data_IF_033063484373
#
_entry.id   IF_033063484373
#
_cell.length_a   1.000
_cell.length_b   1.000
_cell.length_c   1.000
_cell.angle_alpha   90.00
_cell.angle_beta   90.00
_cell.angle_gamma   90.00
#
_symmetry.space_group_name_H-M   'P 1'
#
loop_
_entity.id
_entity.type
_entity.pdbx_description
1 polymer ?
#
# COMPACT_ATOMS: atom_id res chain seq x y z
N UNK A 1 30.69 35.18 -24.82
CA UNK A 1 30.39 34.45 -23.61
C UNK A 1 28.66 33.72 -23.81
N UNK A 2 28.57 32.66 -24.18
CA UNK A 2 27.13 32.89 -24.24
C UNK A 2 26.70 32.25 -23.43
N UNK A 3 26.16 32.26 -22.46
CA UNK A 3 25.31 31.60 -21.24
C UNK A 3 24.47 30.44 -21.58
N UNK A 4 25.16 29.15 -21.90
CA UNK A 4 24.25 27.71 -21.68
C UNK A 4 22.79 27.92 -20.63
N UNK A 5 22.09 28.39 -21.53
CA UNK A 5 21.18 28.66 -20.70
C UNK A 5 20.75 26.59 -20.37
N UNK A 6 20.80 26.38 -19.09
CA UNK A 6 20.19 25.66 -18.01
C UNK A 6 18.94 24.97 -18.65
N UNK A 7 18.99 23.23 -19.48
CA UNK A 7 17.57 22.97 -19.69
C UNK A 7 16.65 22.95 -18.08
N UNK A 8 15.21 23.59 -18.66
CA UNK A 8 14.60 23.63 -17.31
C UNK A 8 13.45 22.57 -17.98
N UNK A 9 13.01 21.59 -16.89
CA UNK A 9 11.84 20.63 -16.41
C UNK A 9 10.85 21.17 -15.91
N UNK A 10 9.39 21.15 -16.68
CA UNK A 10 8.17 21.69 -15.70
C UNK A 10 7.53 20.23 -15.64
N UNK A 11 6.85 20.02 -14.18
CA UNK A 11 6.09 18.83 -13.76
C UNK A 11 5.09 19.61 -12.35
N UNK A 12 4.03 19.32 -12.29
CA UNK A 12 3.40 19.93 -11.30
C UNK A 12 3.63 21.19 -10.79
N UNK A 13 3.74 22.10 -12.07
CA UNK A 13 4.56 23.61 -11.80
C UNK A 13 6.08 23.41 -10.63
N UNK A 14 6.85 22.95 -10.90
CA UNK A 14 8.10 22.56 -9.93
C UNK A 14 8.92 22.77 -11.41
N UNK A 15 10.09 23.74 -11.09
CA UNK A 15 11.31 23.84 -12.16
C UNK A 15 12.18 23.06 -12.17
N UNK A 16 12.87 21.99 -12.60
CA UNK A 16 13.77 20.94 -12.00
C UNK A 16 14.56 21.30 -12.99
N UNK A 17 15.85 21.62 -12.61
CA UNK A 17 16.92 21.42 -13.25
C UNK A 17 18.26 20.68 -13.04
N UNK A 18 19.34 20.08 -13.85
CA UNK A 18 20.03 19.33 -13.29
C UNK A 18 20.81 19.93 -12.61
N UNK A 19 21.33 18.74 -11.62
CA UNK A 19 22.38 18.94 -10.78
C UNK A 19 23.25 17.79 -10.06
N UNK A 20 24.18 18.19 -9.52
CA UNK A 20 25.41 17.33 -9.06
C UNK A 20 25.09 17.17 -7.37
N UNK A 21 25.04 16.61 -7.21
CA UNK A 21 24.98 16.37 -5.69
C UNK A 21 26.65 16.22 -5.05
N UNK A 22 27.19 16.73 -4.11
CA UNK A 22 28.28 16.48 -3.44
C UNK A 22 27.98 15.62 -2.31
N UNK A 23 26.97 16.14 -1.73
CA UNK A 23 26.63 14.77 0.07
C UNK A 23 25.69 13.93 -0.35
N UNK A 24 25.64 12.98 0.62
CA UNK A 24 24.39 11.77 0.73
C UNK A 24 22.94 12.82 0.74
N UNK A 25 22.56 12.35 -0.63
CA UNK A 25 21.36 13.32 -1.42
C UNK A 25 20.11 12.25 -1.53
N UNK A 26 18.75 11.96 -1.24
CA UNK A 26 18.00 11.17 -1.14
C UNK A 26 16.69 11.94 -2.34
N UNK A 27 16.28 10.88 -3.24
CA UNK A 27 15.01 11.45 -3.67
C UNK A 27 13.69 11.45 -3.28
N UNK A 28 13.19 12.57 -3.45
CA UNK A 28 11.51 12.80 -2.59
C UNK A 28 10.49 11.80 -3.44
N UNK A 29 10.54 11.22 -4.51
CA UNK A 29 10.11 10.07 -5.01
C UNK A 29 10.41 8.89 -4.72
N UNK A 30 11.76 8.31 -4.52
CA UNK A 30 11.77 6.66 -4.71
C UNK A 30 12.24 6.81 -2.96
N UNK A 31 12.51 8.02 -2.35
CA UNK A 31 13.15 7.41 -1.30
C UNK A 31 15.15 6.94 -1.41
N UNK A 32 15.34 6.75 -2.46
CA UNK A 32 16.73 6.22 -2.99
C UNK A 32 17.48 7.09 -2.94
N UNK A 33 18.93 6.52 -2.63
CA UNK A 33 20.20 7.27 -2.96
C UNK A 33 20.51 8.11 -4.28
N UNK A 34 20.99 9.08 -4.77
CA UNK A 34 21.25 9.69 -6.46
C UNK A 34 22.52 8.92 -6.41
N UNK A 35 22.37 7.87 -6.55
CA UNK A 35 23.53 6.80 -7.07
C UNK A 35 24.51 6.77 -8.74
N UNK A 36 25.42 7.18 -8.46
CA UNK A 36 26.15 6.94 -10.16
C UNK A 36 27.48 7.49 -10.24
N UNK A 37 28.23 7.48 -11.20
CA UNK A 37 29.22 8.19 -11.47
C UNK A 37 29.66 9.78 -11.79
N UNK A 38 28.51 10.20 -11.36
CA UNK A 38 27.94 11.94 -11.79
C UNK A 38 27.49 12.31 -10.57
N UNK A 39 26.53 11.66 -9.59
CA UNK A 39 25.93 12.13 -8.49
C UNK A 39 24.52 13.03 -9.15
N UNK A 40 24.08 12.67 -10.54
CA UNK A 40 23.61 13.84 -11.38
C UNK A 40 21.43 13.84 -10.93
N UNK A 41 20.85 14.39 -10.15
CA UNK A 41 19.33 14.60 -10.27
C UNK A 41 19.03 15.62 -10.72
N UNK A 42 17.34 16.07 -10.43
CA UNK A 42 17.05 16.88 -10.68
C UNK A 42 16.70 17.96 -9.21
N UNK A 43 17.03 18.95 -9.33
CA UNK A 43 16.72 19.39 -8.46
C UNK A 43 15.61 20.99 -8.92
N UNK A 44 14.46 21.38 -7.98
CA UNK A 44 14.10 22.10 -8.25
C UNK A 44 14.00 23.71 -7.73
N UNK A 45 13.91 24.74 -8.69
CA UNK A 45 14.89 26.25 -8.77
C UNK A 45 13.71 26.58 -7.55
N UNK A 46 12.33 26.47 -7.07
CA UNK A 46 11.71 27.08 -6.32
C UNK A 46 11.50 26.58 -5.19
N UNK A 47 11.39 25.22 -4.93
CA UNK A 47 11.23 24.68 -3.61
C UNK A 47 12.36 23.97 -2.88
N UNK A 48 13.77 23.98 -3.99
CA UNK A 48 14.72 22.37 -3.77
C UNK A 48 14.40 21.12 -3.68
N UNK A 49 13.25 20.80 -4.10
CA UNK A 49 12.94 19.51 -4.24
C UNK A 49 14.13 18.63 -5.12
N UNK A 50 14.33 17.42 -4.41
CA UNK A 50 15.08 16.72 -5.38
C UNK A 50 14.68 15.36 -5.74
N UNK A 51 14.70 14.72 -7.03
CA UNK A 51 14.58 13.90 -7.10
C UNK A 51 15.54 13.15 -8.38
N UNK A 52 15.56 11.72 -8.76
CA UNK A 52 16.16 11.44 -10.08
C UNK A 52 15.66 12.27 -11.26
N UNK A 53 16.70 12.08 -11.95
CA UNK A 53 16.26 12.45 -13.69
C UNK A 53 15.09 11.61 -14.30
N UNK A 54 14.74 10.05 -13.89
CA UNK A 54 14.10 9.36 -14.46
C UNK A 54 12.86 9.32 -13.32
N UNK A 55 12.78 9.90 -12.44
CA UNK A 55 11.43 9.90 -11.46
C UNK A 55 10.70 11.33 -11.32
N UNK A 56 11.49 12.54 -12.03
CA UNK A 56 10.89 13.78 -12.09
C UNK A 56 9.37 13.61 -12.82
N UNK A 57 9.47 13.04 -13.44
CA UNK A 57 8.16 13.19 -14.37
C UNK A 57 7.28 12.12 -13.84
N UNK A 58 7.17 11.61 -12.64
CA UNK A 58 6.70 10.39 -11.90
C UNK A 58 6.05 11.11 -10.54
N UNK A 59 6.40 12.49 -10.38
CA UNK A 59 6.22 12.88 -9.16
C UNK A 59 4.54 14.15 -9.23
N UNK A 60 4.05 13.01 -8.73
CA UNK A 60 2.45 13.73 -8.77
C UNK A 60 2.19 14.93 -7.71
N UNK A 61 2.75 15.56 -7.12
CA UNK A 61 3.27 16.18 -5.84
C UNK A 61 3.24 18.09 -6.54
N UNK A 62 2.38 18.67 -5.96
CA UNK A 62 2.10 20.41 -6.96
C UNK A 62 3.82 20.86 -6.03
N UNK A 63 4.14 21.57 -6.82
CA UNK A 63 4.90 22.26 -6.10
C UNK A 63 4.62 23.66 -5.05
N UNK A 64 5.41 24.30 -4.10
CA UNK A 64 5.05 25.57 -2.70
C UNK A 64 4.11 26.04 -3.59
N UNK A 65 3.19 26.38 -3.03
CA UNK A 65 2.27 27.34 -2.98
C UNK A 65 1.22 27.05 -5.17
N UNK A 66 1.65 26.08 -5.55
CA UNK A 66 0.35 25.52 -6.60
C UNK A 66 -0.62 24.91 -5.63
N UNK A 67 -1.82 25.12 -6.07
CA UNK A 67 -3.20 24.26 -6.30
C UNK A 67 -3.93 23.79 -7.62
N UNK A 68 -4.65 22.53 -7.76
CA UNK A 68 -4.99 22.13 -8.19
C UNK A 68 -6.48 22.46 -8.24
N UNK A 69 -7.39 22.91 -8.27
CA UNK A 69 -8.83 22.70 -7.36
C UNK A 69 -9.45 21.49 -8.28
N UNK A 70 -9.30 21.61 -9.39
CA UNK A 70 -9.93 20.24 -10.02
C UNK A 70 -9.53 18.79 -9.39
N UNK A 71 -8.26 18.46 -8.78
CA UNK A 71 -7.44 17.27 -8.41
C UNK A 71 -7.44 17.65 -6.51
N UNK A 72 -8.38 16.22 -6.69
CA UNK A 72 -7.67 15.97 -5.05
C UNK A 72 -6.41 16.05 -4.44
N UNK A 73 -6.06 16.57 -5.01
CA UNK A 73 -4.35 16.79 -4.41
C UNK A 73 -3.76 18.02 -3.84
N UNK A 74 -4.71 18.63 -2.68
CA UNK A 74 -4.52 20.10 -2.58
C UNK A 74 -4.49 20.00 -0.87
N UNK A 75 -4.53 18.67 -0.28
CA UNK A 75 -4.48 18.70 0.97
C UNK A 75 -3.21 18.82 1.90
N UNK A 76 -3.71 19.82 2.97
CA UNK A 76 -2.18 20.24 3.41
C UNK A 76 -1.30 19.51 4.44
N UNK A 77 -0.29 19.32 4.35
CA UNK A 77 0.51 18.58 5.81
C UNK A 77 0.13 19.70 6.92
N UNK A 78 0.37 18.87 8.21
CA UNK A 78 0.56 19.05 9.82
C UNK A 78 1.55 18.97 10.09
N UNK A 79 2.69 19.29 10.00
CA UNK A 79 4.02 18.78 10.86
C UNK A 79 4.03 19.19 11.96
N UNK A 80 4.63 18.59 12.90
CA UNK A 80 4.84 18.51 14.16
C UNK A 80 5.98 17.82 14.67
N UNK A 81 6.76 18.29 15.85
CA UNK A 81 7.94 17.96 16.28
C UNK A 81 8.20 16.55 16.88
N UNK A 82 8.80 15.81 16.45
CA UNK A 82 8.84 14.39 16.75
C UNK A 82 9.71 14.18 17.82
N UNK A 83 9.36 13.52 19.12
CA UNK A 83 10.86 13.42 19.96
C UNK A 83 11.90 12.80 19.74
N UNK A 84 12.77 13.42 20.21
CA UNK A 84 14.24 13.03 20.08
C UNK A 84 14.77 11.62 19.74
N UNK A 85 15.30 10.91 18.63
CA UNK A 85 15.83 9.68 18.22
C UNK A 85 17.17 9.47 17.63
N UNK A 86 18.09 8.74 18.27
CA UNK A 86 18.89 8.51 17.72
C UNK A 86 19.01 8.01 16.40
N UNK A 87 17.94 7.46 16.03
CA UNK A 87 18.10 7.23 14.28
C UNK A 87 18.34 8.11 13.61
N UNK A 88 19.36 8.38 12.21
CA UNK A 88 19.15 9.48 11.21
C UNK A 88 18.56 9.21 9.73
N UNK A 89 17.71 10.60 10.05
CA UNK A 89 16.67 11.32 9.33
C UNK A 89 16.88 11.72 7.91
N UNK A 90 16.30 11.63 6.42
CA UNK A 90 16.64 12.34 5.50
C UNK A 90 15.18 12.61 5.65
N UNK A 91 15.37 14.02 4.76
CA UNK A 91 14.03 15.06 4.38
C UNK A 91 13.16 14.45 3.23
N UNK A 92 12.28 14.04 3.12
CA UNK A 92 11.49 13.54 1.91
C UNK A 92 10.89 14.46 0.59
N UNK A 93 11.90 16.03 0.77
CA UNK A 93 11.59 16.61 -0.22
C UNK A 93 12.85 17.47 -0.11
N UNK A 94 13.97 17.80 0.31
CA UNK A 94 15.41 17.89 -0.55
C UNK A 94 16.66 17.22 -0.63
N UNK A 95 15.71 15.83 0.11
CA UNK A 95 16.72 14.33 0.75
C UNK A 95 17.88 14.77 1.52
N UNK A 96 18.33 15.81 2.09
CA UNK A 96 19.38 15.95 2.72
C UNK A 96 19.01 15.65 4.25
N UNK A 97 20.30 15.37 4.87
CA UNK A 97 20.14 14.30 6.55
C UNK A 97 19.31 15.73 7.03
N UNK A 98 19.13 15.32 8.23
CA UNK A 98 18.04 16.07 9.10
C UNK A 98 18.89 15.77 10.63
N UNK A 99 19.40 16.91 11.39
CA UNK A 99 19.99 16.73 12.40
C UNK A 99 18.33 16.19 13.48
N UNK A 100 18.82 15.17 14.51
CA UNK A 100 17.46 14.61 15.23
C UNK A 100 16.64 15.97 15.81
N UNK A 101 17.39 16.16 16.73
CA UNK A 101 16.46 17.66 17.30
C UNK A 101 15.50 18.38 16.15
N UNK A 102 15.67 18.54 14.82
CA UNK A 102 15.08 19.30 13.90
C UNK A 102 13.85 18.52 12.82
N UNK A 103 13.49 16.95 12.86
CA UNK A 103 12.87 15.93 12.49
C UNK A 103 11.50 16.85 13.07
N UNK A 104 10.67 17.03 11.33
CA UNK A 104 9.16 17.30 11.36
C UNK A 104 8.53 16.37 11.32
N UNK A 105 7.64 15.54 11.50
CA UNK A 105 7.00 14.84 10.78
C UNK A 105 5.40 15.18 10.57
N UNK A 106 4.51 14.63 9.76
CA UNK A 106 3.23 15.25 9.25
C UNK A 106 2.19 14.25 10.03
N UNK A 107 1.66 14.87 10.60
CA UNK A 107 0.63 14.03 11.93
C UNK A 107 -0.28 12.99 11.28
N UNK A 108 -0.41 13.37 10.06
CA UNK A 108 -1.24 12.23 9.16
C UNK A 108 -0.79 11.30 7.97
N UNK A 109 0.10 11.75 7.91
CA UNK A 109 1.15 10.75 6.89
C UNK A 109 2.67 10.29 6.98
N UNK A 110 3.36 9.87 6.12
CA UNK A 110 4.87 9.46 6.64
C UNK A 110 5.78 10.93 6.51
N UNK A 111 5.25 11.78 5.72
CA UNK A 111 6.34 12.79 5.32
C UNK A 111 7.22 13.04 6.10
N UNK A 112 8.62 13.03 6.32
CA UNK A 112 9.63 13.77 7.37
C UNK A 112 10.05 14.66 6.89
N UNK A 113 10.49 15.63 7.12
CA UNK A 113 11.30 16.59 6.64
C UNK A 113 11.83 17.90 7.45
N UNK A 114 13.11 18.41 7.09
CA UNK A 114 13.28 19.84 8.15
C UNK A 114 12.33 20.76 8.65
N UNK A 115 12.39 21.38 9.34
CA UNK A 115 11.97 22.52 10.10
C UNK A 115 11.83 23.64 8.77
N UNK A 116 12.75 23.96 8.47
CA UNK A 116 13.39 25.16 7.26
C UNK A 116 12.64 24.49 6.06
N UNK A 117 11.71 23.19 5.61
CA UNK A 117 10.90 22.96 4.57
C UNK A 117 9.84 22.53 4.62
N UNK A 118 9.10 23.05 6.04
CA UNK A 118 7.89 23.19 6.20
C UNK A 118 6.98 23.85 4.69
N UNK A 119 7.41 25.54 5.03
CA UNK A 119 7.20 26.13 3.63
C UNK A 119 7.41 25.99 2.37
N UNK A 120 7.78 24.96 2.29
CA UNK A 120 8.43 24.82 0.83
C UNK A 120 7.69 23.38 -0.11
N UNK A 121 6.98 22.42 1.14
CA UNK A 121 6.44 21.00 0.65
C UNK A 121 4.83 21.62 0.24
N UNK A 122 4.51 21.20 -1.08
CA UNK A 122 3.05 21.01 -1.41
C UNK A 122 2.18 20.66 -0.51
N UNK A 123 1.20 21.66 -1.10
CA UNK A 123 -0.10 20.49 -0.23
C UNK A 123 -0.35 19.25 -0.98
N UNK A 124 -0.41 18.11 -0.45
CA UNK A 124 -0.89 16.60 -1.35
C UNK A 124 -1.07 15.55 -0.56
N UNK A 125 -0.90 16.04 1.48
CA UNK A 125 -0.72 14.80 2.12
C UNK A 125 -1.90 14.02 2.20
N UNK A 126 -1.65 12.73 2.32
CA UNK A 126 -2.76 11.84 1.50
C UNK A 126 -3.22 11.45 0.80
N UNK A 127 -2.68 11.88 -0.61
CA UNK A 127 -3.32 11.57 -1.95
C UNK A 127 -3.68 10.78 -2.31
N UNK A 128 -5.08 10.09 -2.12
CA UNK A 128 -5.70 8.85 -2.65
C UNK A 128 -5.67 8.72 -4.13
N UNK A 129 -5.76 10.02 -5.23
CA UNK A 129 -5.91 9.57 -6.51
C UNK A 129 -4.84 8.47 -6.99
N UNK A 130 -5.85 7.76 -8.25
CA UNK A 130 -4.65 6.95 -9.04
C UNK A 130 -3.72 8.44 -10.01
N UNK A 131 -2.41 7.93 -9.33
CA UNK A 131 -1.58 9.13 -10.31
C UNK A 131 -1.64 8.66 -11.57
N UNK A 132 -1.99 8.21 -12.39
CA UNK A 132 -2.76 7.48 -14.05
C UNK A 132 -3.95 8.33 -14.27
N UNK A 133 -4.41 8.93 -13.56
CA UNK A 133 -5.99 9.77 -13.55
C UNK A 133 -5.58 11.16 -13.19
N UNK A 134 -4.38 11.40 -12.30
CA UNK A 134 -4.38 12.68 -12.59
C UNK A 134 -3.16 13.23 -13.66
N UNK A 135 -2.59 12.35 -13.90
CA UNK A 135 -1.88 12.69 -15.58
C UNK A 135 -2.65 12.94 -16.46
N UNK A 136 -3.34 11.70 -16.90
CA UNK A 136 -4.80 12.13 -17.70
C UNK A 136 -5.69 13.60 -17.63
N UNK A 137 -5.63 13.90 -16.63
CA UNK A 137 -6.15 15.13 -15.78
C UNK A 137 -5.55 16.29 -16.70
N UNK A 138 -4.51 16.31 -16.23
CA UNK A 138 -2.98 16.92 -16.14
C UNK A 138 -2.27 17.38 -17.87
N UNK A 139 -3.09 16.32 -18.43
CA UNK A 139 -2.24 16.24 -20.47
C UNK A 139 -3.22 18.10 -20.93
N UNK A 140 -2.46 18.74 -21.02
CA UNK A 140 -2.73 19.84 -21.51
C UNK A 140 -2.66 20.82 -21.22
N UNK A 141 -2.32 21.00 -19.69
CA UNK A 141 -2.45 22.07 -19.08
C UNK A 141 -0.44 22.95 -19.28
N UNK A 142 0.16 24.07 -19.18
CA UNK A 142 1.12 24.78 -18.77
C UNK A 142 1.82 24.46 -18.03
N UNK A 143 1.61 23.88 -16.66
CA UNK A 143 2.35 22.93 -15.83
C UNK A 143 2.95 21.59 -15.99
N UNK A 144 2.68 20.85 -16.96
CA UNK A 144 2.75 19.52 -17.58
C UNK A 144 3.75 19.75 -18.87
N UNK A 145 4.91 19.71 -19.05
CA UNK A 145 6.03 19.65 -20.30
C UNK A 145 6.13 17.94 -20.62
N UNK A 146 5.59 17.17 -20.36
CA UNK A 146 6.04 15.92 -20.29
C UNK A 146 5.57 14.92 -21.54
N UNK A 147 6.37 15.30 -22.62
CA UNK A 147 5.28 14.62 -24.06
C UNK A 147 6.29 12.93 -23.96
N UNK A 148 7.29 12.65 -23.10
CA UNK A 148 7.99 11.72 -22.57
C UNK A 148 7.25 11.05 -21.62
N UNK A 149 5.92 10.85 -21.36
CA UNK A 149 5.14 10.05 -20.76
C UNK A 149 4.72 9.34 -21.24
N UNK A 150 4.17 9.17 -23.12
CA UNK A 150 3.58 8.66 -23.90
C UNK A 150 5.07 8.28 -24.57
N UNK A 151 5.98 8.79 -24.90
CA UNK A 151 7.03 8.09 -25.49
C UNK A 151 7.54 6.76 -25.17
N UNK A 152 7.52 6.23 -23.89
CA UNK A 152 7.20 5.23 -23.51
C UNK A 152 6.37 3.97 -23.11
N UNK A 153 5.07 5.08 -23.70
CA UNK A 153 3.76 3.93 -23.75
C UNK A 153 3.31 3.71 -24.79
N UNK A 154 4.35 3.97 -26.03
CA UNK A 154 4.64 3.60 -27.85
C UNK A 154 4.95 2.30 -27.73
N UNK A 155 5.91 1.69 -26.96
CA UNK A 155 5.53 -0.20 -27.20
C UNK A 155 5.27 -0.45 -25.85
N UNK A 156 4.01 0.12 -24.98
CA UNK A 156 3.62 -0.48 -23.52
C UNK A 156 2.52 -2.01 -24.22
N UNK A 157 2.81 -2.55 -25.39
CA UNK A 157 2.09 -3.81 -25.80
C UNK A 157 3.77 -4.40 -26.68
N UNK A 158 4.84 -4.02 -26.32
CA UNK A 158 6.06 -4.43 -27.36
C UNK A 158 7.33 -4.17 -26.93
N UNK A 159 6.97 -3.87 -25.72
CA UNK A 159 8.44 -4.57 -24.84
C UNK A 159 8.55 -5.72 -24.20
N UNK A 160 7.52 -6.40 -24.58
CA UNK A 160 7.81 -7.85 -24.10
C UNK A 160 8.91 -9.16 -24.84
N UNK A 161 9.13 -8.46 -25.94
CA UNK A 161 9.90 -9.80 -26.98
C UNK A 161 11.19 -10.16 -26.09
N UNK A 162 12.26 -9.00 -25.99
CA UNK A 162 13.39 -9.30 -25.74
C UNK A 162 14.42 -8.17 -24.76
N UNK A 163 15.68 -8.67 -24.36
CA UNK A 163 16.35 -8.63 -23.23
C UNK A 163 16.29 -8.50 -21.61
N UNK A 164 16.42 -9.64 -21.31
CA UNK A 164 17.27 -10.35 -20.56
C UNK A 164 16.62 -9.46 -18.80
N UNK A 165 16.43 -10.99 -18.77
CA UNK A 165 15.82 -11.09 -16.75
C UNK A 165 16.57 -10.37 -15.75
N UNK A 166 17.41 -9.29 -15.36
CA UNK A 166 17.77 -9.20 -14.48
C UNK A 166 17.54 -7.38 -13.79
N UNK A 167 16.61 -6.48 -15.06
CA UNK A 167 16.17 -5.61 -14.87
C UNK A 167 15.06 -5.40 -14.40
N UNK A 168 14.24 -6.58 -14.48
CA UNK A 168 12.54 -6.96 -13.69
C UNK A 168 12.84 -6.91 -12.89
N UNK A 169 13.26 -7.04 -11.85
CA UNK A 169 13.28 -6.82 -10.47
C UNK A 169 13.28 -5.40 -9.63
N UNK A 170 14.25 -4.24 -10.41
CA UNK A 170 14.23 -3.18 -10.18
C UNK A 170 13.53 -1.83 -9.97
N UNK A 171 12.68 -2.06 -11.97
CA UNK A 171 11.69 -1.54 -11.90
C UNK A 171 10.00 -2.28 -11.22
N UNK A 172 10.01 -3.46 -10.87
CA UNK A 172 8.69 -3.53 -10.23
C UNK A 172 8.55 -2.94 -9.00
N UNK A 173 10.10 -2.74 -8.02
CA UNK A 173 10.45 -2.10 -6.43
C UNK A 173 9.75 -0.88 -6.79
N UNK A 174 10.52 -0.23 -8.22
CA UNK A 174 10.24 0.89 -8.40
C UNK A 174 8.87 1.72 -8.70
N UNK A 175 7.90 0.96 -9.12
CA UNK A 175 6.80 0.80 -9.66
C UNK A 175 5.57 0.70 -8.15
N UNK A 176 6.15 -0.46 -7.32
CA UNK A 176 5.42 -0.51 -6.07
C UNK A 176 5.82 0.50 -5.18
N UNK A 177 6.57 0.99 -5.26
CA UNK A 177 7.20 2.78 -4.14
C UNK A 177 6.79 3.25 -4.59
N UNK A 178 6.40 3.92 -6.13
CA UNK A 178 5.41 5.29 -6.74
C UNK A 178 4.17 4.92 -5.97
N UNK A 179 3.21 3.53 -5.53
CA UNK A 179 2.40 3.56 -5.35
C UNK A 179 2.12 3.88 -3.96
N UNK A 180 2.92 3.66 -3.38
CA UNK A 180 2.99 3.96 -1.68
C UNK A 180 3.52 5.29 -0.60
N UNK A 181 3.40 6.23 -1.65
CA UNK A 181 4.17 7.90 -0.74
C UNK A 181 2.92 8.67 -0.41
N UNK A 182 1.78 7.88 -1.47
CA UNK A 182 0.21 9.04 -1.20
C UNK A 182 -1.06 8.11 -0.95
N UNK A 183 -0.63 7.16 -0.41
CA UNK A 183 -1.84 5.87 0.34
C UNK A 183 -2.32 6.12 1.39
N UNK A 184 -3.15 6.49 1.69
CA UNK A 184 -3.72 6.10 3.04
C UNK A 184 -4.72 4.91 2.86
N UNK A 185 -4.82 3.92 3.33
CA UNK A 185 -5.60 3.25 3.64
C UNK A 185 -7.36 3.99 4.27
N UNK A 186 -8.37 4.08 4.14
CA UNK A 186 -9.27 4.42 5.48
C UNK A 186 -8.75 4.06 7.07
N UNK A 187 -7.62 4.99 7.52
CA UNK A 187 -8.17 5.02 9.03
C UNK A 187 -8.99 6.01 9.71
N UNK A 188 -9.85 4.94 10.40
CA UNK A 188 -10.82 5.52 11.38
C UNK A 188 -9.94 5.99 11.90
N UNK A 189 -10.38 7.40 12.41
CA UNK A 189 -9.63 7.98 13.23
C UNK A 189 -8.83 8.00 14.87
N UNK A 190 -7.77 7.46 15.09
CA UNK A 190 -7.18 6.26 15.81
C UNK A 190 -6.37 5.51 15.74
N UNK A 191 -6.02 5.00 14.68
CA UNK A 191 -5.35 3.47 14.81
C UNK A 191 -3.68 4.43 13.75
N UNK A 192 -2.90 4.39 14.55
CA UNK A 192 -1.58 4.14 14.64
C UNK A 192 -0.82 3.21 14.99
N UNK A 193 0.39 2.94 13.13
CA UNK A 193 0.91 1.43 12.48
C UNK A 193 2.04 1.97 13.73
N UNK A 194 2.69 2.71 14.10
CA UNK A 194 3.83 2.89 15.48
C UNK A 194 3.47 2.09 16.58
N UNK A 195 2.13 1.67 17.29
CA UNK A 195 1.19 1.14 18.43
C UNK A 195 0.99 -0.44 17.77
N UNK A 196 1.08 -0.70 17.25
CA UNK A 196 1.41 -2.44 16.62
C UNK A 196 2.52 -2.96 17.44
N UNK A 197 2.59 -3.83 17.77
CA UNK A 197 3.28 -4.57 18.62
C UNK A 197 3.35 -5.85 17.70
N UNK A 198 4.60 -6.76 17.21
CA UNK A 198 4.81 -7.68 16.29
C UNK A 198 4.61 -9.06 17.54
N UNK A 199 4.50 -9.93 18.00
CA UNK A 199 4.41 -10.85 19.06
C UNK A 199 5.36 -11.62 18.64
N UNK A 200 4.23 -13.11 17.63
CA UNK A 200 4.90 -14.34 16.78
C UNK A 200 3.70 -14.75 15.55
N UNK A 201 4.90 -15.65 14.49
CA UNK A 201 4.16 -15.99 13.78
C UNK A 201 2.87 -17.04 13.90
N UNK A 202 1.70 -16.98 13.34
CA UNK A 202 0.78 -17.76 13.37
C UNK A 202 0.51 -18.68 12.27
N UNK A 203 0.87 -18.63 10.92
CA UNK A 203 1.39 -19.39 9.66
C UNK A 203 1.54 -18.59 8.79
N UNK A 204 2.09 -19.37 7.73
CA UNK A 204 2.77 -19.27 6.52
C UNK A 204 1.97 -19.80 5.14
N UNK A 205 1.80 -18.92 4.39
CA UNK A 205 1.02 -19.17 3.15
C UNK A 205 1.87 -18.84 2.08
N UNK A 206 0.86 -18.93 0.47
CA UNK A 206 2.37 -19.12 -0.30
C UNK A 206 2.55 -17.61 -0.83
N UNK A 207 1.32 -16.56 -0.43
CA UNK A 207 1.58 -14.84 -0.67
C UNK A 207 2.18 -14.44 0.53
N UNK A 208 2.22 -14.96 1.50
CA UNK A 208 2.62 -13.81 2.56
C UNK A 208 2.47 -15.01 3.72
N UNK A 209 2.79 -14.39 5.04
CA UNK A 209 2.40 -15.26 6.85
C UNK A 209 1.84 -14.47 7.68
N UNK A 210 1.14 -14.55 8.36
CA UNK A 210 0.41 -14.37 9.21
C UNK A 210 1.39 -14.49 10.67
N UNK A 211 0.64 -13.09 11.50
CA UNK A 211 0.87 -12.90 12.53
C UNK A 211 0.43 -12.71 13.70
N UNK A 212 0.51 -12.84 14.78
CA UNK A 212 -0.48 -12.51 16.08
C UNK A 212 0.27 -10.90 16.30
N UNK A 213 -0.19 -10.16 16.84
CA UNK A 213 -0.22 -8.97 16.89
C UNK A 213 -1.07 -7.87 18.41
N UNK A 214 0.04 -7.14 19.06
CA UNK A 214 -1.40 -6.11 20.08
C UNK A 214 -0.95 -5.16 19.41
N UNK A 215 -2.36 -4.32 19.68
CA UNK A 215 -2.69 -3.10 19.32
C UNK A 215 -3.54 -2.61 20.48
N UNK A 216 -3.40 -1.40 21.41
CA UNK A 216 -3.68 -0.87 22.55
C UNK A 216 -3.69 -2.57 23.70
N UNK A 217 -4.98 -2.77 24.23
CA UNK A 217 -5.00 -3.74 24.92
C UNK A 217 -5.40 -5.24 24.10
N UNK A 218 -5.84 -4.80 23.09
CA UNK A 218 -6.15 -5.82 22.10
C UNK A 218 -5.20 -7.06 21.40
N UNK A 219 -5.76 -8.58 20.80
CA UNK A 219 -4.92 -9.01 19.71
C UNK A 219 -5.20 -9.14 18.50
N UNK A 220 -4.37 -9.29 17.39
CA UNK A 220 -4.63 -9.11 16.39
C UNK A 220 -4.47 -10.39 15.34
N UNK A 221 -4.91 -10.62 14.37
CA UNK A 221 -4.09 -11.90 13.27
C UNK A 221 -3.78 -10.52 11.96
N UNK A 222 -2.41 -10.07 11.78
CA UNK A 222 -1.92 -9.45 10.69
C UNK A 222 -1.39 -10.54 9.41
N UNK A 223 -2.37 -10.34 8.26
CA UNK A 223 -1.62 -10.77 7.20
C UNK A 223 -0.68 -9.87 6.81
N UNK A 224 -0.03 -10.75 6.10
CA UNK A 224 1.38 -9.37 5.69
C UNK A 224 1.75 -10.22 4.25
N UNK A 225 1.50 -9.64 3.33
CA UNK A 225 1.97 -10.18 2.17
C UNK A 225 2.67 -8.89 1.03
N UNK A 226 3.67 -10.12 0.61
CA UNK A 226 4.88 -9.17 -0.40
C UNK A 226 4.63 -8.99 -1.60
N UNK A 227 4.41 -7.43 -1.61
CA UNK A 227 4.43 -6.81 -2.81
C UNK A 227 4.70 -7.25 -4.33
N UNK A 228 5.67 -7.71 -4.12
CA UNK A 228 6.67 -8.33 -5.42
C UNK A 228 6.43 -9.72 -5.42
N UNK A 229 5.58 -10.44 -4.79
CA UNK A 229 5.39 -12.02 -5.07
C UNK A 229 3.79 -11.62 -5.21
N UNK A 230 2.88 -10.93 -4.95
CA UNK A 230 1.94 -10.30 -5.36
C UNK A 230 1.68 -10.51 -6.74
N UNK A 231 2.34 -9.45 -7.16
CA UNK A 231 2.45 -9.06 -8.25
C UNK A 231 3.12 -9.90 -9.45
N UNK A 232 4.41 -10.69 -9.35
CA UNK A 232 4.99 -11.67 -9.97
C UNK A 232 3.77 -12.68 -10.25
N UNK A 233 3.01 -13.48 -9.07
CA UNK A 233 2.11 -14.37 -8.95
C UNK A 233 0.87 -13.60 -10.45
N UNK A 234 0.61 -13.01 -10.61
CA UNK A 234 -0.44 -12.36 -10.91
C UNK A 234 -1.70 -11.98 -10.18
N UNK A 235 -1.78 -12.22 -8.82
CA UNK A 235 -2.35 -11.98 -7.63
C UNK A 235 -2.97 -10.58 -7.20
N UNK A 236 -2.58 -9.62 -7.71
CA UNK A 236 -3.10 -8.69 -7.18
C UNK A 236 -4.79 -8.47 -7.48
N UNK A 237 -5.44 -8.83 -8.17
CA UNK A 237 -6.63 -8.95 -8.21
C UNK A 237 -7.40 -10.05 -7.66
N UNK A 238 -7.03 -10.76 -7.05
CA UNK A 238 -7.31 -11.91 -5.92
C UNK A 238 -7.42 -11.40 -4.65
N UNK A 239 -6.40 -10.31 -4.28
CA UNK A 239 -5.57 -9.38 -2.96
C UNK A 239 -6.84 -8.55 -2.77
N UNK A 240 -7.06 -7.93 -3.88
CA UNK A 240 -8.06 -6.89 -4.37
C UNK A 240 -9.95 -7.28 -3.77
N UNK A 241 -9.55 -8.31 -4.18
CA UNK A 241 -10.74 -8.77 -4.16
C UNK A 241 -11.71 -9.50 -2.90
N UNK A 242 -9.97 -10.02 -2.05
CA UNK A 242 -10.01 -10.50 -0.72
C UNK A 242 -10.77 -9.29 0.27
N UNK A 243 -9.98 -8.29 0.22
CA UNK A 243 -9.93 -7.08 0.76
C UNK A 243 -11.77 -6.42 0.80
N UNK A 244 -11.99 -5.90 -0.30
CA UNK A 244 -13.61 -5.63 -1.07
C UNK A 244 -14.38 -6.86 -0.28
N UNK A 245 -14.02 -8.25 -0.50
CA UNK A 245 -15.12 -9.08 0.29
C UNK A 245 -15.04 -8.88 2.14
N UNK A 246 -13.75 -8.77 2.66
CA UNK A 246 -13.54 -8.86 3.79
C UNK A 246 -14.38 -7.06 4.25
N UNK A 247 -14.18 -6.05 3.53
CA UNK A 247 -15.01 -4.53 4.22
C UNK A 247 -16.75 -5.15 3.68
N UNK A 248 -17.03 -5.50 3.04
CA UNK A 248 -18.47 -6.43 2.80
C UNK A 248 -19.01 -6.67 3.69
N UNK A 249 -18.43 -7.70 4.21
CA UNK A 249 -18.97 -9.14 4.98
C UNK A 249 -18.79 -8.63 6.40
N UNK A 250 -18.52 -7.25 6.92
CA UNK A 250 -18.26 -6.80 8.75
C UNK A 250 -19.53 -6.49 9.42
N UNK A 251 -20.97 -7.23 8.74
CA UNK A 251 -21.66 -7.20 9.72
C UNK A 251 -21.91 -8.87 10.02
N UNK A 252 -21.33 -10.03 9.21
CA UNK A 252 -21.62 -11.20 9.35
C UNK A 252 -20.92 -12.27 10.29
N UNK A 253 -21.70 -12.71 11.37
CA UNK A 253 -21.17 -13.30 12.91
C UNK A 253 -20.03 -14.30 11.90
N UNK A 254 -20.18 -14.83 10.91
CA UNK A 254 -19.68 -16.17 10.75
C UNK A 254 -18.42 -15.89 9.94
N UNK A 255 -17.88 -14.77 9.76
CA UNK A 255 -16.90 -14.42 8.83
C UNK A 255 -15.91 -13.35 9.13
N UNK A 256 -14.89 -14.17 9.25
CA UNK A 256 -13.40 -12.97 9.82
C UNK A 256 -13.83 -11.44 9.57
N UNK A 257 -13.54 -10.60 10.59
CA UNK A 257 -13.56 -9.46 10.40
C UNK A 257 -11.99 -8.96 10.46
N UNK A 258 -12.53 -8.04 9.53
CA UNK A 258 -11.10 -7.06 8.62
C UNK A 258 -11.58 -6.06 9.60
N UNK A 259 -10.79 -5.41 10.71
CA UNK A 259 -10.29 -4.35 11.73
C UNK A 259 -9.92 -3.35 10.44
N UNK A 260 -8.28 -3.40 10.13
CA UNK A 260 -7.65 -2.27 9.63
C UNK A 260 -7.24 -2.96 8.27
N UNK A 261 -7.25 -2.70 6.99
CA UNK A 261 -5.84 -2.80 6.38
C UNK A 261 -5.31 -1.91 5.69
N UNK A 262 -3.90 -1.87 5.50
CA UNK A 262 -2.76 -0.82 5.37
C UNK A 262 -1.33 -1.08 4.54
N UNK A 263 -0.81 -0.56 4.19
CA UNK A 263 0.50 -1.13 3.23
C UNK A 263 1.59 -0.29 3.33
N UNK A 264 3.06 -0.43 3.16
CA UNK A 264 4.09 0.19 2.90
C UNK A 264 4.66 0.03 1.56
N UNK A 265 6.02 0.29 1.66
CA UNK A 265 6.71 0.07 0.34
C UNK A 265 6.40 -1.44 0.05
N UNK A 266 7.09 -2.34 0.95
CA UNK A 266 7.29 -3.88 0.21
C UNK A 266 5.69 -4.60 0.56
N UNK A 267 5.07 -4.08 1.43
CA UNK A 267 4.59 -4.95 1.68
C UNK A 267 2.79 -4.32 1.88
N UNK A 268 1.79 -5.65 2.00
CA UNK A 268 0.50 -5.24 2.21
C UNK A 268 -0.21 -5.86 3.42
N UNK A 269 -0.72 -5.21 4.23
CA UNK A 269 -1.10 -5.63 5.74
C UNK A 269 -2.77 -5.63 6.00
N UNK A 270 -3.38 -7.06 6.31
CA UNK A 270 -5.15 -7.05 6.62
C UNK A 270 -5.05 -7.43 7.94
N UNK A 271 -4.95 -6.77 9.32
CA UNK A 271 -5.51 -6.42 10.19
C UNK A 271 -6.61 -6.98 10.93
N UNK A 272 -6.67 -8.53 11.15
CA UNK A 272 -8.13 -8.85 11.22
C UNK A 272 -8.30 -9.34 12.75
N UNK A 273 -9.62 -9.83 13.04
CA UNK A 273 -9.67 -10.32 14.44
C UNK A 273 -8.60 -12.04 14.56
N UNK A 274 -8.57 -12.19 15.96
CA UNK A 274 -7.64 -13.49 15.93
C UNK A 274 -8.47 -14.48 16.68
N UNK A 275 -8.47 -15.26 16.02
CA UNK A 275 -8.66 -16.85 16.18
C UNK A 275 -7.64 -17.54 17.39
N UNK A 276 -7.97 -17.46 18.46
CA UNK A 276 -6.92 -17.94 19.25
C UNK A 276 -7.40 -19.68 19.97
N UNK A 277 -8.46 -20.09 19.73
CA UNK A 277 -8.28 -21.48 19.44
C UNK A 277 -8.17 -21.74 18.59
N UNK A 278 -7.31 -21.52 17.51
CA UNK A 278 -7.04 -22.10 15.62
C UNK A 278 -7.85 -22.11 15.00
N UNK A 279 -7.40 -23.67 13.96
CA UNK A 279 -8.70 -23.52 13.18
C UNK A 279 -9.50 -25.35 13.31
N UNK A 280 -10.00 -25.50 12.39
CA UNK A 280 -10.57 -26.80 13.14
C UNK A 280 -9.97 -28.08 12.39
N UNK A 281 -8.88 -27.63 11.90
CA UNK A 281 -7.95 -28.78 11.36
C UNK A 281 -6.82 -29.37 12.34
N UNK A 282 -6.68 -28.46 13.27
CA UNK A 282 -5.88 -28.53 14.60
C UNK A 282 -6.94 -28.74 15.60
N UNK A 283 -7.70 -29.38 15.50
CA UNK A 283 -9.38 -29.54 16.14
C UNK A 283 -9.62 -30.93 16.26
N UNK A 284 -9.47 -31.24 14.75
CA UNK A 284 -9.66 -32.42 14.40
C UNK A 284 -8.31 -33.64 14.88
N UNK A 285 -7.42 -32.76 14.30
CA UNK A 285 -5.91 -33.50 14.47
C UNK A 285 -6.32 -34.53 16.18
N UNK A 286 -6.39 -33.20 16.83
CA UNK A 286 -6.62 -33.56 18.82
C UNK A 286 -7.22 -34.37 19.12
N UNK A 287 -8.75 -34.64 18.15
CA UNK A 287 -10.09 -35.00 18.74
C UNK A 287 -9.63 -36.71 17.79
N UNK A 288 -8.52 -36.53 16.95
CA UNK A 288 -8.27 -38.19 16.63
C UNK A 288 -7.55 -39.33 17.73
N UNK A 289 -8.20 -40.53 17.56
CA UNK A 289 -8.84 -41.09 15.79
C UNK A 289 -10.63 -40.92 16.33
N UNK A 290 -10.93 -40.51 17.35
CA UNK A 290 -12.79 -40.26 17.40
C UNK A 290 -13.21 -39.41 16.58
N UNK A 291 -14.37 -39.06 15.98
CA UNK A 291 -15.06 -38.28 15.84
C UNK A 291 -15.99 -37.10 16.86
N UNK A 292 -16.38 -36.23 16.14
CA UNK A 292 -16.79 -35.11 17.00
C UNK A 292 -18.23 -35.86 17.22
N UNK A 293 -18.89 -35.59 18.07
CA UNK A 293 -20.05 -36.22 18.90
C UNK A 293 -21.12 -35.40 18.09
N UNK A 294 -21.99 -35.96 17.56
CA UNK A 294 -23.06 -35.32 16.11
C UNK A 294 -23.76 -33.95 16.69
N UNK A 295 -23.90 -33.33 17.50
CA UNK A 295 -24.31 -32.32 18.21
C UNK A 295 -23.40 -31.31 17.84
N UNK A 296 -22.07 -31.61 17.78
CA UNK A 296 -21.14 -30.26 17.69
C UNK A 296 -20.75 -30.58 16.01
N UNK A 297 -21.13 -31.64 15.35
CA UNK A 297 -20.76 -31.93 13.55
C UNK A 297 -22.46 -30.83 13.48
N UNK A 298 -23.08 -31.05 13.75
CA UNK A 298 -24.65 -30.48 13.37
C UNK A 298 -24.45 -28.90 13.34
N UNK A 299 -24.08 -28.46 14.98
CA UNK A 299 -23.75 -26.81 15.20
C UNK A 299 -22.70 -26.76 14.14
N UNK A 300 -21.70 -26.76 14.14
CA UNK A 300 -20.60 -26.29 12.85
C UNK A 300 -20.91 -26.51 11.72
N UNK A 301 -21.00 -27.52 11.53
CA UNK A 301 -21.85 -27.28 10.29
C UNK A 301 -23.17 -26.25 9.31
N UNK A 302 -24.06 -26.48 10.69
CA UNK A 302 -25.00 -25.06 10.49
C UNK A 302 -24.30 -23.56 10.33
N UNK A 303 -23.33 -22.73 11.05
CA UNK A 303 -22.74 -21.37 11.07
C UNK A 303 -22.19 -21.88 10.07
N UNK A 304 -20.81 -22.92 9.58
CA UNK A 304 -20.31 -22.97 8.09
C UNK A 304 -21.44 -22.66 6.84
N UNK A 305 -22.12 -23.04 6.97
CA UNK A 305 -23.65 -23.22 5.46
C UNK A 305 -23.92 -21.35 5.89
N UNK A 306 -24.02 -20.98 7.35
CA UNK A 306 -24.76 -19.82 6.87
C UNK A 306 -23.75 -18.44 6.47
N UNK A 307 -22.42 -18.78 6.91
CA UNK A 307 -21.40 -17.85 6.29
C UNK A 307 -21.56 -17.87 4.47
N UNK A 308 -21.66 -19.21 4.32
CA UNK A 308 -21.71 -19.91 2.33
C UNK A 308 -22.73 -19.05 1.84
N UNK A 309 -23.97 -19.57 2.45
CA UNK A 309 -25.06 -18.69 2.29
C UNK A 309 -25.06 -17.23 2.25
N UNK A 310 -24.88 -16.39 3.33
CA UNK A 310 -24.63 -15.20 3.53
C UNK A 310 -23.59 -14.53 1.73
N UNK A 311 -22.67 -15.32 1.81
CA UNK A 311 -21.57 -14.82 0.72
C UNK A 311 -22.26 -15.55 -0.70
N UNK A 312 -23.01 -16.49 -1.18
CA UNK A 312 -23.74 -16.66 -1.96
C UNK A 312 -24.91 -15.38 -2.27
N UNK A 313 -25.57 -15.12 -1.34
CA UNK A 313 -26.20 -13.97 -1.30
C UNK A 313 -26.07 -12.94 -1.86
N UNK A 314 -24.75 -12.25 -1.99
CA UNK A 314 -23.55 -11.95 -2.68
C UNK A 314 -23.00 -11.74 -3.43
N UNK A 315 -23.46 -13.27 -4.37
CA UNK A 315 -22.67 -13.56 -5.49
C UNK A 315 -21.22 -13.76 -5.56
N UNK A 316 -20.73 -14.19 -4.39
CA UNK A 316 -19.55 -14.54 -3.97
C UNK A 316 -19.15 -16.22 -3.94
N UNK A 317 -18.46 -16.81 -4.51
CA UNK A 317 -18.61 -18.12 -4.59
C UNK A 317 -17.02 -18.29 -3.88
N UNK A 318 -16.76 -19.11 -2.61
CA UNK A 318 -15.70 -19.54 -1.52
C UNK A 318 -14.69 -19.69 -1.75
N UNK A 319 -15.01 -21.04 -2.87
CA UNK A 319 -13.76 -21.86 -3.36
C UNK A 319 -12.94 -22.76 -2.56
N UNK A 320 -12.50 -22.52 -1.36
CA UNK A 320 -11.02 -22.89 -0.59
C UNK A 320 -11.98 -23.36 0.57
N UNK A 321 -12.92 -24.14 0.92
CA UNK A 321 -13.68 -24.98 1.95
C UNK A 321 -12.49 -25.95 2.50
N UNK A 322 -12.07 -25.47 3.65
CA UNK A 322 -11.11 -26.61 3.81
C UNK A 322 -11.12 -26.35 5.92
N UNK A 323 -10.69 -27.42 6.53
CA UNK A 323 -10.50 -27.55 7.17
C UNK A 323 -9.57 -26.01 8.24
N UNK A 324 -8.26 -26.28 7.82
CA UNK A 324 -7.46 -24.78 7.73
C UNK A 324 -8.02 -23.61 7.64
N UNK A 325 -9.00 -23.18 7.11
CA UNK A 325 -9.53 -22.16 6.97
C UNK A 325 -11.14 -21.59 7.69
N UNK A 326 -11.48 -22.52 8.19
CA UNK A 326 -12.45 -22.61 9.23
C UNK A 326 -12.04 -22.47 10.93
N UNK A 327 -12.08 -20.78 10.99
CA UNK A 327 -11.10 -20.55 12.58
C UNK A 327 -12.34 -20.74 13.36
N UNK A 328 -12.05 -20.83 14.69
CA UNK A 328 -12.27 -21.27 16.16
C UNK A 328 -12.45 -20.36 16.98
N UNK A 329 -12.97 -19.64 17.43
CA UNK A 329 -13.09 -18.85 18.57
C UNK A 329 -13.16 -18.90 20.06
N UNK A 330 -12.97 -18.14 20.67
CA UNK A 330 -12.97 -18.34 22.35
C UNK A 330 -14.27 -18.39 22.92
N UNK A 331 -15.28 -18.04 22.32
CA UNK A 331 -16.44 -18.35 22.48
C UNK A 331 -17.11 -19.76 22.14
N UNK A 332 -16.48 -20.42 20.92
CA UNK A 332 -16.57 -21.92 20.94
C UNK A 332 -17.12 -21.65 19.30
N UNK A 333 -17.97 -21.00 18.60
CA UNK A 333 -18.14 -20.31 17.27
C UNK A 333 -17.28 -20.77 16.42
N UNK A 334 -17.56 -20.49 15.23
CA UNK A 334 -16.71 -20.79 13.75
C UNK A 334 -16.69 -19.36 13.07
N UNK A 335 -15.69 -18.79 12.34
CA UNK A 335 -15.75 -18.13 10.96
C UNK A 335 -14.76 -18.78 10.07
N UNK A 336 -15.02 -18.33 8.66
CA UNK A 336 -14.27 -18.52 8.00
C UNK A 336 -13.74 -17.56 7.70
N UNK A 337 -12.39 -17.68 7.49
CA UNK A 337 -10.72 -17.09 6.60
C UNK A 337 -10.21 -17.35 5.55
N UNK A 338 -9.68 -16.36 5.15
CA UNK A 338 -8.64 -16.64 3.70
C UNK A 338 -9.63 -16.50 2.66
N UNK A 339 -9.95 -15.70 2.09
CA UNK A 339 -10.73 -15.07 0.71
C UNK A 339 -9.70 -15.35 -0.58
N UNK A 340 -8.53 -15.22 -0.17
CA UNK A 340 -7.58 -15.51 -1.73
C UNK A 340 -8.45 -16.27 -2.40
N UNK A 341 -8.70 -17.05 -2.63
CA UNK A 341 -9.41 -18.13 -3.81
C UNK A 341 -10.79 -17.48 -4.45
N UNK A 342 -11.76 -16.76 -3.50
CA UNK A 342 -12.68 -15.97 -3.78
C UNK A 342 -12.95 -15.69 -5.29
N UNK A 343 -14.32 -15.92 -5.85
CA UNK A 343 -14.63 -15.30 -7.19
C UNK A 343 -16.37 -14.29 -7.31
N UNK A 344 -16.24 -13.60 -7.73
CA UNK A 344 -18.01 -13.09 -7.95
C UNK A 344 -18.20 -13.59 -9.22
N UNK A 345 -19.01 -14.30 -9.21
CA UNK A 345 -20.10 -14.97 -10.09
C UNK A 345 -20.17 -13.74 -10.99
N UNK A 346 -20.01 -13.62 -12.32
CA UNK A 346 -20.60 -13.37 -13.44
C UNK A 346 -22.09 -13.62 -14.38
N UNK A 347 -22.93 -14.62 -13.75
CA UNK A 347 -23.83 -14.84 -14.35
C UNK A 347 -25.39 -13.73 -14.34
N UNK A 348 -25.45 -13.53 -15.27
CA UNK A 348 -26.85 -12.65 -15.07
C UNK A 348 -27.69 -14.49 -15.75
N UNK A 349 -28.33 -15.26 -14.60
CA UNK A 349 -29.33 -15.83 -14.67
C UNK A 349 -30.65 -15.07 -14.76
N UNK A 350 -30.93 -15.27 -16.16
CA UNK A 350 -32.46 -15.31 -16.30
C UNK A 350 -33.06 -15.61 -14.97
N UNK A 351 -33.66 -14.54 -14.10
CA UNK A 351 -35.05 -14.42 -13.45
C UNK A 351 -35.54 -16.16 -13.92
N UNK A 352 -35.89 -17.29 -13.67
CA UNK A 352 -36.81 -18.39 -13.77
C UNK A 352 -38.38 -17.28 -13.19
N UNK A 353 -39.00 -17.40 -14.26
CA UNK A 353 -40.12 -17.16 -14.41
C UNK A 353 -41.54 -18.37 -14.18
#
# INVERSE_FOLDING_TARGET
YAERRQQVFKHFGHQFVPKIFKLPTFCAVCSEYLWGFSYKGFQCQQCDCVVHQTCYSRFACPCQGKKYPDLKINAAHNFEQQPFSLKPFFCDHCGSFIRPRHVQRCSYCTVIIHRRCISKVGNYCGCEENVLELYEKMKGTNDYESDNFYQYNGDLYTIYSDLDHIDRQRDAQNAIERISKCYRPNITSGFAVSHLKLLRALGQGMNGAVYLVKYGQSHYAMKVLRKNVVLEGQDLAYVMLEREILMQCQSNPFIIQLKYAFQNVERLFFLMEVARAGNFYRILLKQAPRPFRYERIVFHSGEIACALLFLHSKRIIYRDLKPENVLVFDDGHVKLGDFGLCRKSTDQHPKAT
#
